data_IF_624955963055
#
_entry.id   IF_624955963055
#
_cell.length_a   1.000
_cell.length_b   1.000
_cell.length_c   1.000
_cell.angle_alpha   90.00
_cell.angle_beta   90.00
_cell.angle_gamma   90.00
#
_symmetry.space_group_name_H-M   'P 1'
#
loop_
_entity.id
_entity.type
_entity.pdbx_description
1 polymer ?
#
# COMPACT_ATOMS: atom_id res chain seq x y z
N UNK A 1 -10.05 4.97 22.74
CA UNK A 1 -10.11 4.11 21.58
C UNK A 1 -9.35 3.66 20.58
N UNK A 2 -8.65 3.28 19.61
CA UNK A 2 -7.83 3.01 18.74
C UNK A 2 -8.72 2.92 17.27
N UNK A 3 -8.52 4.38 16.36
CA UNK A 3 -9.18 3.92 15.31
C UNK A 3 -9.05 3.08 14.67
N UNK A 4 -9.04 2.14 14.36
CA UNK A 4 -8.31 1.23 13.32
C UNK A 4 -8.37 2.10 11.85
N UNK A 5 -9.52 2.17 11.22
CA UNK A 5 -9.57 3.09 9.80
C UNK A 5 -7.99 3.92 9.85
N UNK A 6 -8.21 5.26 10.73
CA UNK A 6 -6.78 6.25 10.87
C UNK A 6 -5.30 5.30 10.60
N UNK A 7 -5.48 4.15 10.95
CA UNK A 7 -4.47 3.44 11.45
C UNK A 7 -4.02 2.64 9.97
N UNK A 8 -4.87 2.27 9.63
CA UNK A 8 -5.17 1.23 8.00
C UNK A 8 -4.55 2.57 6.81
N UNK A 9 -5.34 3.48 6.77
CA UNK A 9 -5.02 4.75 6.10
C UNK A 9 -3.32 5.27 6.59
N UNK A 10 -3.10 5.70 7.35
CA UNK A 10 -1.65 5.92 7.47
C UNK A 10 -0.84 4.84 7.16
N UNK A 11 -1.03 3.53 7.51
CA UNK A 11 -0.37 2.52 7.21
C UNK A 11 -0.35 2.52 5.54
N UNK A 12 -1.19 2.47 4.79
CA UNK A 12 -1.31 2.90 3.56
C UNK A 12 -0.20 3.63 2.30
N UNK A 13 -0.56 5.12 3.38
CA UNK A 13 0.71 5.88 3.11
C UNK A 13 1.76 6.06 3.22
N UNK A 14 2.18 5.12 4.28
CA UNK A 14 4.31 4.71 4.33
C UNK A 14 4.22 3.55 3.01
N UNK A 15 3.51 2.86 3.00
CA UNK A 15 3.26 1.97 1.28
C UNK A 15 3.58 2.78 0.18
N UNK A 16 2.53 3.61 0.28
CA UNK A 16 2.80 4.75 -1.27
C UNK A 16 4.15 4.86 -1.18
N UNK A 17 4.71 5.86 0.02
CA UNK A 17 5.40 6.89 0.14
C UNK A 17 6.69 5.90 0.33
N UNK A 18 7.32 4.78 0.66
CA UNK A 18 8.42 3.86 0.74
C UNK A 18 8.49 3.73 -0.89
N UNK A 19 7.07 3.53 -1.92
CA UNK A 19 7.04 3.06 -3.44
C UNK A 19 7.08 4.72 -4.09
N UNK A 20 7.59 6.18 -3.44
CA UNK A 20 7.68 7.23 -4.17
C UNK A 20 6.27 7.39 -5.13
N UNK A 21 5.33 6.53 -4.45
CA UNK A 21 4.28 6.67 -5.88
C UNK A 21 4.12 6.05 -6.80
N UNK A 22 5.30 5.41 -7.24
CA UNK A 22 5.71 4.44 -8.20
C UNK A 22 4.86 2.81 -7.89
N UNK A 23 3.23 2.87 -8.22
CA UNK A 23 2.87 1.71 -7.68
C UNK A 23 1.74 2.06 -9.16
N UNK A 24 1.96 0.68 -9.62
CA UNK A 24 1.19 0.27 -10.78
C UNK A 24 -0.12 -0.64 -10.82
N UNK A 25 -1.36 -0.18 -10.70
CA UNK A 25 -2.23 -0.47 -10.63
C UNK A 25 -3.01 -0.97 -11.84
N UNK A 26 -4.33 -1.75 -11.86
CA UNK A 26 -5.04 -2.04 -12.93
C UNK A 26 -6.15 -1.60 -12.56
N UNK A 27 -7.29 -1.07 -13.60
CA UNK A 27 -8.24 0.26 -13.67
C UNK A 27 -9.52 -0.77 -12.70
N UNK A 28 -9.08 -1.84 -12.26
CA UNK A 28 -10.13 -3.07 -11.24
C UNK A 28 -9.03 -2.85 -10.00
N UNK A 29 -8.35 -2.12 -9.71
CA UNK A 29 -7.35 -1.92 -8.37
C UNK A 29 -6.44 -3.12 -7.97
N UNK A 30 -5.89 -4.03 -9.23
CA UNK A 30 -5.14 -4.72 -8.24
C UNK A 30 -3.92 -4.33 -8.98
N UNK A 31 -2.75 -4.67 -7.52
CA UNK A 31 -1.33 -3.72 -7.70
C UNK A 31 -0.98 -5.10 -8.56
N UNK A 32 -0.38 -4.10 -9.86
CA UNK A 32 0.92 -5.27 -10.73
C UNK A 32 2.32 -4.90 -10.17
N UNK A 33 2.88 -3.74 -10.23
CA UNK A 33 4.49 -3.69 -9.75
C UNK A 33 4.35 -2.68 -9.21
N UNK A 34 5.38 -2.32 -8.51
CA UNK A 34 6.00 -1.53 -7.45
C UNK A 34 7.69 -1.13 -7.35
N UNK A 35 8.40 -0.01 -7.48
CA UNK A 35 9.18 0.26 -6.77
C UNK A 35 9.71 0.13 -5.49
N UNK A 36 10.16 -0.61 -5.06
CA UNK A 36 10.82 -0.43 -3.51
C UNK A 36 12.30 0.60 -3.14
N UNK A 37 12.24 1.26 -2.63
CA UNK A 37 13.24 2.47 -2.60
C UNK A 37 14.21 1.65 -1.49
N UNK A 38 13.51 0.38 -0.29
CA UNK A 38 14.55 -0.11 0.28
C UNK A 38 15.61 -1.08 -0.69
N UNK A 39 14.94 -1.67 -1.60
CA UNK A 39 15.35 -2.28 -1.96
C UNK A 39 16.41 -1.76 -3.61
N UNK A 40 15.48 -0.87 -3.90
CA UNK A 40 16.10 -0.19 -5.19
C UNK A 40 15.70 -0.91 -6.71
N UNK A 41 14.52 -1.80 -6.61
CA UNK A 41 14.21 -2.51 -7.33
C UNK A 41 12.28 -2.71 -7.90
N UNK A 42 12.48 -2.69 -9.42
CA UNK A 42 11.05 -2.60 -9.83
C UNK A 42 10.44 -4.43 -9.25
N UNK A 43 9.85 -4.76 -9.14
CA UNK A 43 9.03 -5.99 -9.32
C UNK A 43 7.57 -6.34 -8.96
N UNK A 44 6.87 -7.19 -9.83
CA UNK A 44 5.36 -7.68 -10.06
C UNK A 44 5.15 -7.92 -8.68
N UNK A 45 6.23 -9.32 -8.11
CA UNK A 45 6.04 -9.45 -6.77
C UNK A 45 6.17 -8.95 -5.18
N UNK A 46 6.66 -7.87 -5.40
CA UNK A 46 7.34 -7.13 -4.38
C UNK A 46 6.19 -6.55 -3.52
N UNK A 47 4.90 -5.90 -3.85
CA UNK A 47 3.51 -5.16 -3.41
C UNK A 47 3.18 -5.97 -2.31
N UNK A 48 2.95 -6.82 -2.21
CA UNK A 48 2.82 -7.73 -1.14
C UNK A 48 3.91 -7.59 -0.51
N UNK A 49 5.27 -7.65 -0.59
CA UNK A 49 6.09 -7.76 0.77
C UNK A 49 6.44 -6.25 0.95
N UNK A 50 6.51 -5.47 0.43
CA UNK A 50 6.25 -4.31 1.26
C UNK A 50 5.15 -4.12 2.11
N UNK A 51 3.82 -4.61 1.69
CA UNK A 51 2.84 -4.30 2.46
C UNK A 51 2.85 -5.31 3.62
N UNK A 52 3.10 -6.46 4.05
CA UNK A 52 3.55 -7.40 4.75
C UNK A 52 4.51 -6.41 5.40
N UNK A 53 5.40 -5.79 5.14
CA UNK A 53 6.72 -5.35 6.00
C UNK A 53 6.42 -4.38 6.97
N UNK A 54 5.29 -3.33 5.89
CA UNK A 54 5.10 -1.99 6.58
C UNK A 54 4.06 -2.47 7.37
N UNK A 55 2.82 -3.37 7.29
CA UNK A 55 1.90 -3.79 8.45
C UNK A 55 2.52 -4.03 9.38
N UNK A 56 4.03 -4.93 9.73
CA UNK A 56 4.58 -5.31 10.53
C UNK A 56 5.12 -4.61 11.17
N UNK A 57 5.60 -3.60 10.70
CA UNK A 57 6.52 -2.62 11.39
C UNK A 57 5.47 -1.59 12.74
N UNK A 58 3.58 -1.60 12.02
CA UNK A 58 3.10 -0.89 12.53
C UNK A 58 1.94 -2.22 13.65
N UNK A 59 2.35 -3.28 13.94
CA UNK A 59 2.21 -4.29 14.52
C UNK A 59 0.57 -4.60 14.36
N UNK A 60 0.17 -4.79 12.95
CA UNK A 60 -1.03 -4.76 12.43
C UNK A 60 -0.52 -6.66 12.35
N UNK A 61 -1.99 -7.35 12.84
CA UNK A 61 -2.43 -8.96 12.67
C UNK A 61 -2.35 -9.03 10.85
N UNK A 62 -2.44 -10.18 10.43
CA UNK A 62 -1.94 -10.69 8.98
C UNK A 62 -3.61 -10.58 8.39
N UNK A 63 -4.88 -10.82 9.15
CA UNK A 63 -6.30 -10.03 8.67
C UNK A 63 -5.95 -9.29 8.27
N UNK A 64 -5.41 -7.95 8.89
CA UNK A 64 -5.78 -6.85 8.82
C UNK A 64 -4.89 -5.82 7.81
N UNK A 65 -4.48 -6.87 6.81
CA UNK A 65 -2.98 -6.49 5.79
C UNK A 65 -4.40 -6.65 4.29
N UNK A 66 -5.34 -7.10 4.44
CA UNK A 66 -6.28 -6.86 3.28
C UNK A 66 -6.95 -5.26 3.31
N UNK A 67 -7.42 -4.68 4.67
CA UNK A 67 -7.76 -3.40 4.53
C UNK A 67 -6.63 -2.19 4.30
N UNK A 68 -5.46 -2.42 4.29
CA UNK A 68 -4.36 -1.80 4.27
C UNK A 68 -4.33 -2.09 3.02
N UNK A 69 -4.35 -3.17 2.23
CA UNK A 69 -4.17 -3.00 0.47
C UNK A 69 -5.69 -2.37 0.00
N UNK A 70 -6.65 -2.08 0.84
CA UNK A 70 -7.36 -1.07 0.17
C UNK A 70 -7.55 0.02 0.23
N UNK A 71 -7.01 0.43 1.55
CA UNK A 71 -6.43 1.69 1.48
C UNK A 71 -5.87 2.78 0.71
N UNK A 72 -4.71 1.47 -0.29
CA UNK A 72 -3.71 1.88 -0.99
C UNK A 72 -4.15 2.04 -2.18
N UNK A 73 -5.26 0.83 -2.88
CA UNK A 73 -5.99 1.26 -3.86
C UNK A 73 -6.97 2.37 -3.56
N UNK A 74 -7.39 2.87 -2.80
CA UNK A 74 -8.46 3.87 -2.86
C UNK A 74 -7.62 5.08 -2.71
N UNK A 75 -6.28 5.16 -2.70
CA UNK A 75 -5.39 6.16 -2.54
C UNK A 75 -4.97 6.76 -3.35
N UNK A 76 -4.91 5.64 -4.08
CA UNK A 76 -4.21 5.67 -5.75
C UNK A 76 -4.84 5.87 -6.50
N UNK A 77 -6.72 5.55 -6.48
CA UNK A 77 -7.42 5.68 -7.29
C UNK A 77 -7.84 7.07 -6.87
N UNK A 78 -8.42 7.42 -5.86
CA UNK A 78 -9.01 8.31 -5.53
C UNK A 78 -8.12 9.71 -5.99
N UNK A 79 -7.15 9.62 -5.84
CA UNK A 79 -6.08 11.12 -6.72
C UNK A 79 -6.49 10.78 -8.13
N UNK A 80 -6.20 9.34 -8.61
CA UNK A 80 -6.40 9.49 -10.25
C UNK A 80 -7.90 10.42 -11.01
N UNK A 81 -8.97 10.20 -9.91
CA UNK A 81 -10.33 11.01 -10.47
C UNK A 81 -9.99 12.20 -9.97
N UNK A 82 -9.35 13.09 -9.50
CA UNK A 82 -9.31 14.56 -8.69
C UNK A 82 -7.81 15.38 -10.01
N UNK A 83 -7.88 14.48 -11.35
CA UNK A 83 -6.67 15.14 -12.05
C UNK A 83 -7.66 15.10 -13.64
#
# INVERSE_FOLDING_TARGET
>A
MVNFEKVYQRVAMQVIARCHGAIKITKHGKIIEVYDTKRHIWSNGLAGLILKEECRNENLREWEFANVRTYVIKELLGKSENQ
#
